data_IF_127972707974
#
_entry.id   IF_127972707974
#
_cell.length_a   1.000
_cell.length_b   1.000
_cell.length_c   1.000
_cell.angle_alpha   90.00
_cell.angle_beta   90.00
_cell.angle_gamma   90.00
#
_symmetry.space_group_name_H-M   'P 1'
#
loop_
_entity.id
_entity.type
_entity.pdbx_description
1 polymer ?
#
# COMPACT_ATOMS: atom_id res chain seq x y z
N UNK A 1 6.24 31.23 -21.41
CA UNK A 1 6.99 31.04 -20.36
C UNK A 1 5.69 30.61 -19.55
N UNK A 2 5.11 29.00 -18.87
CA UNK A 2 4.42 28.92 -18.57
C UNK A 2 5.45 28.26 -17.44
N UNK A 3 5.47 28.55 -15.78
CA UNK A 3 5.96 27.32 -15.27
C UNK A 3 4.78 26.87 -14.71
N UNK A 4 4.98 25.20 -14.71
CA UNK A 4 4.34 24.34 -14.34
C UNK A 4 4.54 24.07 -13.01
N UNK A 5 3.99 24.27 -12.02
CA UNK A 5 4.17 24.03 -10.50
C UNK A 5 3.77 22.81 -10.41
N UNK A 6 4.60 21.56 -10.23
CA UNK A 6 4.37 20.24 -9.70
C UNK A 6 4.48 20.47 -8.62
N UNK A 7 3.28 20.14 -7.74
CA UNK A 7 3.36 19.65 -6.18
C UNK A 7 3.93 18.36 -6.21
N UNK A 8 4.98 18.14 -6.00
CA UNK A 8 5.38 17.25 -5.52
C UNK A 8 5.31 16.91 -3.67
N UNK A 9 4.34 15.67 -3.69
CA UNK A 9 4.37 14.68 -2.64
C UNK A 9 5.19 14.97 -1.12
N UNK A 10 4.53 15.37 -0.01
CA UNK A 10 6.01 15.60 1.00
C UNK A 10 6.66 14.70 1.18
N UNK A 11 6.46 13.29 1.11
CA UNK A 11 7.46 11.94 1.14
C UNK A 11 8.31 11.88 0.10
N UNK A 12 7.68 12.74 -1.07
CA UNK A 12 9.32 12.59 -2.41
C UNK A 12 10.18 13.38 -1.56
N UNK A 13 10.07 14.67 -0.92
CA UNK A 13 11.21 15.53 -0.19
C UNK A 13 11.79 14.77 0.74
N UNK A 14 10.75 14.09 1.96
CA UNK A 14 12.00 13.32 2.67
C UNK A 14 12.78 12.28 2.56
N UNK A 15 12.49 11.31 1.41
CA UNK A 15 12.97 10.26 0.87
C UNK A 15 13.59 10.51 -0.28
N UNK A 16 14.09 11.83 -1.12
CA UNK A 16 15.05 12.21 -1.80
C UNK A 16 16.36 13.02 -1.22
N UNK A 17 16.17 13.46 0.03
CA UNK A 17 17.05 13.93 0.87
C UNK A 17 18.28 13.54 1.52
N UNK A 18 18.54 11.67 1.29
CA UNK A 18 19.38 11.50 1.92
C UNK A 18 20.01 10.30 0.76
N UNK A 19 21.39 10.31 0.55
CA UNK A 19 22.40 9.71 -0.30
C UNK A 19 22.56 8.54 1.04
N UNK A 20 23.08 7.35 0.55
CA UNK A 20 22.99 6.44 0.66
C UNK A 20 24.46 6.28 1.68
N UNK A 21 24.05 6.44 2.99
CA UNK A 21 25.53 6.37 4.21
C UNK A 21 24.77 7.00 5.61
N UNK A 22 24.18 5.97 6.09
CA UNK A 22 23.89 5.43 7.26
C UNK A 22 24.89 4.77 7.55
N UNK A 23 26.06 5.59 8.50
CA UNK A 23 27.14 5.07 9.52
C UNK A 23 26.71 3.93 10.35
N UNK A 24 27.14 2.14 9.62
CA UNK A 24 27.09 1.18 10.53
C UNK A 24 27.49 1.55 11.81
N UNK A 25 28.20 2.19 12.22
CA UNK A 25 28.44 2.21 13.74
C UNK A 25 27.78 3.07 14.66
N UNK A 26 27.02 3.58 14.28
CA UNK A 26 25.76 4.07 15.11
C UNK A 26 24.56 3.03 15.44
N UNK A 27 24.37 2.24 14.41
CA UNK A 27 23.03 1.24 14.42
C UNK A 27 23.01 -0.16 15.34
N UNK A 28 24.20 -0.06 15.23
CA UNK A 28 24.45 -1.49 16.62
C UNK A 28 24.74 -1.01 18.16
N UNK A 29 24.24 0.04 18.66
CA UNK A 29 23.74 0.19 19.73
C UNK A 29 22.62 0.58 19.93
N UNK A 30 21.66 0.82 19.68
CA UNK A 30 20.29 0.67 19.18
C UNK A 30 19.44 -0.40 19.16
N UNK A 31 20.29 -0.92 18.68
CA UNK A 31 19.73 -2.40 18.33
C UNK A 31 19.17 -3.28 19.77
N UNK A 32 19.78 -2.93 20.45
CA UNK A 32 20.06 -3.89 22.10
C UNK A 32 18.43 -4.13 22.48
N UNK A 33 17.34 -3.28 22.32
CA UNK A 33 16.11 -3.00 22.84
C UNK A 33 14.87 -3.35 22.23
N UNK A 34 14.63 -4.30 21.39
CA UNK A 34 13.43 -4.65 20.68
C UNK A 34 12.86 -5.59 21.69
N UNK A 35 12.36 -4.91 23.04
CA UNK A 35 11.44 -5.69 23.46
C UNK A 35 9.97 -5.12 23.07
N UNK A 36 9.45 -6.58 22.96
CA UNK A 36 8.04 -7.34 22.45
C UNK A 36 7.24 -6.67 22.31
N UNK A 37 7.40 -5.77 23.53
CA UNK A 37 5.94 -4.85 23.39
C UNK A 37 6.30 -3.16 23.27
N UNK A 38 6.85 -3.19 21.92
CA UNK A 38 6.99 -1.70 21.25
C UNK A 38 5.99 -0.71 21.42
N UNK A 39 7.35 0.00 22.49
CA UNK A 39 6.46 1.74 22.33
C UNK A 39 6.89 1.99 20.44
N UNK A 40 6.30 2.69 19.86
CA UNK A 40 5.98 3.31 18.91
C UNK A 40 7.65 3.70 18.46
N UNK A 41 8.24 3.60 17.42
CA UNK A 41 9.85 4.21 17.38
C UNK A 41 9.78 5.04 15.83
N UNK A 42 9.86 6.07 15.99
CA UNK A 42 10.16 6.80 14.34
C UNK A 42 10.83 6.17 13.23
N UNK A 43 11.60 5.71 13.63
CA UNK A 43 12.82 5.61 12.65
C UNK A 43 12.44 4.19 12.10
N UNK A 44 12.19 3.36 12.69
CA UNK A 44 11.38 1.97 12.16
C UNK A 44 10.00 2.15 11.62
N UNK A 45 9.38 3.19 11.93
CA UNK A 45 7.87 3.84 11.25
C UNK A 45 8.44 4.02 9.70
N UNK A 46 9.55 5.09 9.64
CA UNK A 46 10.04 5.01 8.54
C UNK A 46 10.41 4.44 7.15
N UNK A 47 11.35 3.36 8.04
CA UNK A 47 11.87 2.04 7.33
C UNK A 47 10.82 1.43 7.03
N UNK A 48 9.72 0.85 7.82
CA UNK A 48 8.57 0.32 7.41
C UNK A 48 8.07 1.20 6.13
N UNK A 49 7.53 2.16 6.14
CA UNK A 49 7.03 3.04 5.06
C UNK A 49 8.07 3.34 3.79
N UNK A 50 8.99 3.17 3.47
CA UNK A 50 10.21 3.44 2.43
C UNK A 50 10.21 1.76 2.09
N UNK A 51 10.08 0.90 2.66
CA UNK A 51 10.29 -0.29 2.32
C UNK A 51 9.20 -1.16 1.57
N UNK A 52 7.90 -0.59 2.21
CA UNK A 52 7.02 -0.92 1.08
C UNK A 52 6.46 -0.37 0.06
N UNK A 53 6.61 1.53 0.07
CA UNK A 53 7.33 1.99 -0.72
C UNK A 53 7.95 1.43 -1.92
N UNK A 54 9.34 1.00 -1.81
CA UNK A 54 10.35 0.11 -2.51
C UNK A 54 9.53 -1.40 -3.12
N UNK A 55 7.87 -1.86 -2.50
CA UNK A 55 7.25 -3.01 -3.55
C UNK A 55 7.70 -4.24 -2.12
N UNK A 56 8.43 -3.38 -0.84
CA UNK A 56 8.07 -5.06 -0.34
C UNK A 56 6.89 -5.48 0.45
N UNK A 57 6.64 -6.37 0.61
CA UNK A 57 5.35 -6.95 1.26
C UNK A 57 5.54 -6.59 2.86
N UNK A 58 4.52 -6.14 3.57
CA UNK A 58 4.60 -6.29 4.85
C UNK A 58 4.94 -7.52 5.64
N UNK A 59 4.24 -8.87 5.04
CA UNK A 59 5.08 -10.57 5.42
C UNK A 59 6.57 -10.50 5.47
N UNK A 60 7.31 -9.88 4.53
CA UNK A 60 8.24 -9.79 4.36
C UNK A 60 9.33 -9.02 5.59
N UNK A 61 9.18 -7.07 5.73
CA UNK A 61 9.25 -6.66 6.52
C UNK A 61 9.11 -6.75 7.40
N UNK A 62 8.20 -7.60 8.39
CA UNK A 62 7.81 -7.81 9.67
C UNK A 62 9.12 -9.72 9.73
N UNK A 63 9.72 -9.83 8.99
CA UNK A 63 10.59 -11.33 9.21
C UNK A 63 11.80 -10.97 8.99
N UNK A 64 11.91 -9.31 9.01
CA UNK A 64 13.44 -8.97 9.07
C UNK A 64 14.01 -8.72 10.75
N UNK A 65 15.02 -8.81 11.04
CA UNK A 65 15.23 -8.45 12.54
C UNK A 65 15.38 -7.35 12.92
N UNK A 66 14.96 -6.85 13.76
CA UNK A 66 14.56 -6.04 15.31
C UNK A 66 13.42 -4.93 14.39
N UNK A 67 12.20 -5.66 13.67
CA UNK A 67 10.86 -5.50 13.30
C UNK A 67 10.19 -5.65 14.17
N UNK A 68 8.86 -4.83 14.08
CA UNK A 68 7.84 -5.33 14.97
C UNK A 68 6.83 -6.09 13.81
N UNK A 69 6.23 -6.96 15.13
CA UNK A 69 5.19 -7.65 14.67
C UNK A 69 4.25 -6.88 13.98
N UNK A 70 3.29 -7.77 12.59
CA UNK A 70 2.02 -6.92 11.67
C UNK A 70 1.10 -6.67 12.58
N UNK A 71 0.81 -7.30 13.77
CA UNK A 71 -0.17 -6.66 14.63
C UNK A 71 -0.10 -5.90 15.43
N UNK A 72 1.33 -5.27 15.94
CA UNK A 72 1.77 -3.92 16.03
C UNK A 72 2.00 -2.95 14.93
N UNK A 73 1.87 -2.53 13.92
CA UNK A 73 2.60 -1.97 12.76
C UNK A 73 1.31 -1.34 12.59
N UNK A 74 0.41 -2.49 12.48
CA UNK A 74 -1.52 -2.55 12.54
C UNK A 74 -2.20 -1.83 13.63
N UNK A 75 -1.50 -1.74 14.60
CA UNK A 75 -1.86 -0.84 15.41
C UNK A 75 -1.28 0.37 15.86
N UNK A 76 -0.42 0.55 15.41
CA UNK A 76 0.44 2.00 15.20
C UNK A 76 -0.40 2.54 14.28
N UNK A 77 -0.95 2.04 13.11
CA UNK A 77 -1.94 3.07 12.39
C UNK A 77 -2.78 3.59 13.17
N UNK A 78 -3.81 3.58 13.73
CA UNK A 78 -4.92 3.39 14.37
C UNK A 78 -4.23 4.96 15.48
N UNK A 79 -3.65 5.23 15.93
CA UNK A 79 -2.83 5.35 17.15
C UNK A 79 -2.88 7.48 16.49
N UNK A 80 -3.23 8.56 17.06
CA UNK A 80 -3.62 9.32 16.48
C UNK A 80 -1.94 10.56 16.99
N UNK A 81 -1.39 9.67 18.23
CA UNK A 81 -0.41 10.56 19.12
C UNK A 81 0.94 9.78 18.16
N UNK A 82 1.05 8.64 17.54
CA UNK A 82 1.94 8.27 16.70
C UNK A 82 2.46 8.85 15.18
N UNK A 83 3.35 9.81 15.68
CA UNK A 83 3.23 11.10 14.66
C UNK A 83 4.90 10.94 14.47
N UNK A 84 5.64 10.96 13.02
CA UNK A 84 6.75 11.54 12.30
C UNK A 84 6.77 12.81 11.42
N UNK A 85 7.54 13.76 12.33
CA UNK A 85 7.02 15.00 11.44
C UNK A 85 5.75 15.67 11.24
N UNK A 86 5.08 15.46 12.72
CA UNK A 86 3.75 15.93 12.58
C UNK A 86 2.60 15.26 11.90
N UNK A 87 2.98 14.46 10.97
CA UNK A 87 1.94 13.20 10.35
C UNK A 87 1.83 12.26 11.18
N UNK A 88 0.30 11.29 11.22
CA UNK A 88 0.44 10.40 11.91
C UNK A 88 1.08 9.41 11.19
N UNK A 89 1.22 8.01 11.90
CA UNK A 89 1.74 7.19 11.10
C UNK A 89 0.96 6.40 10.21
N UNK A 90 -0.56 6.28 10.39
CA UNK A 90 -1.49 5.81 9.29
C UNK A 90 -1.73 6.50 8.39
N UNK A 91 -1.11 7.50 8.49
CA UNK A 91 -1.06 8.48 7.42
C UNK A 91 -0.16 8.53 6.44
N UNK A 92 1.45 8.26 7.35
CA UNK A 92 2.70 8.07 6.18
C UNK A 92 2.52 6.54 5.46
N UNK A 93 1.92 5.49 6.27
CA UNK A 93 1.59 4.30 5.71
C UNK A 93 0.88 4.46 4.94
N UNK A 94 -0.46 4.96 4.77
CA UNK A 94 -1.57 5.35 3.47
C UNK A 94 -0.26 5.68 2.23
N UNK A 95 0.22 6.58 2.32
CA UNK A 95 0.56 7.32 1.19
C UNK A 95 1.77 6.37 0.90
N UNK A 96 2.66 5.70 2.08
CA UNK A 96 3.74 4.14 1.47
C UNK A 96 2.94 3.38 0.78
N UNK A 97 1.89 2.99 0.84
CA UNK A 97 0.75 2.22 0.22
C UNK A 97 0.57 2.39 -1.02
N UNK A 98 0.46 3.80 -1.55
CA UNK A 98 0.25 4.43 -2.71
C UNK A 98 1.46 4.31 -3.40
N UNK A 99 2.52 4.88 -3.20
CA UNK A 99 4.01 4.61 -3.86
C UNK A 99 4.11 3.21 -3.97
N UNK A 100 3.51 2.14 -3.22
CA UNK A 100 4.08 1.13 -3.63
C UNK A 100 2.90 0.64 -5.22
N UNK A 101 1.57 1.26 -5.40
CA UNK A 101 0.92 0.92 -6.31
C UNK A 101 1.99 1.41 -7.52
N UNK A 102 2.60 2.57 -7.21
CA UNK A 102 3.19 3.48 -8.24
C UNK A 102 4.56 2.29 -8.71
N UNK A 103 5.16 1.97 -7.62
CA UNK A 103 6.02 1.34 -8.20
C UNK A 103 5.58 -0.07 -8.85
N UNK A 104 4.74 -0.77 -8.77
CA UNK A 104 4.22 -1.82 -9.13
C UNK A 104 3.68 -1.58 -10.38
N UNK A 105 3.24 -0.39 -11.25
CA UNK A 105 2.64 -0.12 -12.34
C UNK A 105 4.30 0.08 -13.17
N UNK A 106 5.09 0.65 -12.60
CA UNK A 106 6.66 0.85 -12.97
C UNK A 106 7.43 -0.46 -13.19
N UNK A 107 7.19 -1.57 -12.51
CA UNK A 107 7.93 -3.24 -12.44
C UNK A 107 6.91 -3.85 -13.48
N UNK A 108 5.53 -3.22 -14.00
CA UNK A 108 4.48 -4.39 -15.01
C UNK A 108 5.47 -4.16 -16.21
N UNK A 109 6.03 -2.79 -16.74
CA UNK A 109 6.45 -2.15 -17.96
C UNK A 109 7.88 -3.10 -18.32
N UNK A 110 8.32 -3.39 -16.84
CA UNK A 110 9.99 -3.82 -17.25
C UNK A 110 9.83 -5.52 -17.03
N UNK A 111 8.79 -6.39 -16.59
CA UNK A 111 7.89 -7.42 -16.83
C UNK A 111 7.82 -8.13 -17.76
N UNK A 112 6.84 -7.18 -18.82
CA UNK A 112 6.85 -7.08 -19.65
C UNK A 112 7.81 -7.26 -21.08
N UNK A 113 8.53 -6.15 -21.12
CA UNK A 113 10.14 -5.97 -21.63
C UNK A 113 10.88 -7.42 -21.53
N UNK A 114 11.01 -7.62 -20.18
CA UNK A 114 11.68 -9.45 -19.80
C UNK A 114 11.19 -10.28 -19.90
N UNK A 115 9.97 -10.64 -20.79
CA UNK A 115 9.35 -11.33 -21.15
C UNK A 115 9.40 -11.53 -22.72
N UNK A 116 9.13 -10.89 -23.23
CA UNK A 116 9.70 -10.66 -24.93
C UNK A 116 11.50 -11.13 -24.94
N UNK A 117 12.12 -10.24 -24.32
CA UNK A 117 13.65 -10.72 -24.07
C UNK A 117 13.81 -12.67 -24.31
N UNK A 118 13.18 -12.98 -23.30
CA UNK A 118 13.29 -13.85 -22.99
C UNK A 118 12.89 -14.87 -23.99
N UNK A 119 11.87 -14.61 -24.42
CA UNK A 119 10.77 -15.47 -25.64
C UNK A 119 11.62 -15.05 -26.92
N UNK A 120 12.29 -13.88 -26.67
CA UNK A 120 13.50 -13.93 -28.20
C UNK A 120 14.91 -14.87 -28.10
N UNK A 121 15.77 -14.87 -26.39
CA UNK A 121 16.73 -15.35 -26.70
C UNK A 121 16.31 -17.27 -26.65
N UNK A 122 15.40 -17.47 -25.88
CA UNK A 122 15.04 -18.24 -25.99
C UNK A 122 14.19 -19.23 -27.92
N UNK A 123 14.56 -18.53 -28.55
CA UNK A 123 13.67 -18.91 -30.10
C UNK A 123 14.97 -19.22 -30.71
N UNK A 124 15.98 -18.43 -30.45
CA UNK A 124 17.21 -17.95 -30.93
C UNK A 124 18.25 -19.70 -30.75
N UNK A 125 17.75 -20.47 -29.21
CA UNK A 125 18.85 -21.43 -28.77
C UNK A 125 18.01 -22.61 -29.13
N UNK A 126 17.96 -23.41 -30.36
CA UNK A 126 17.49 -24.69 -30.69
C UNK A 126 17.31 -25.64 -29.86
N UNK A 127 18.21 -25.64 -28.90
CA UNK A 127 18.22 -27.14 -27.40
C UNK A 127 17.17 -26.39 -26.80
N UNK A 128 16.26 -25.26 -27.06
CA UNK A 128 15.43 -25.06 -25.58
C UNK A 128 14.07 -25.59 -25.99
N UNK A 129 13.87 -26.67 -24.93
CA UNK A 129 12.69 -27.22 -24.62
C UNK A 129 11.31 -25.73 -24.87
N UNK A 130 10.14 -26.19 -26.13
CA UNK A 130 9.12 -24.95 -26.01
C UNK A 130 8.08 -24.91 -25.18
N UNK A 131 8.24 -26.11 -24.37
CA UNK A 131 7.57 -25.98 -23.24
C UNK A 131 7.84 -25.26 -22.18
N UNK A 132 8.84 -25.30 -22.24
CA UNK A 132 9.85 -24.55 -21.32
C UNK A 132 9.49 -22.99 -21.41
N UNK A 133 9.88 -22.74 -22.54
CA UNK A 133 9.70 -21.34 -23.31
C UNK A 133 8.01 -20.76 -22.95
N UNK A 134 6.81 -21.86 -23.13
CA UNK A 134 5.26 -21.63 -22.84
C UNK A 134 5.35 -21.67 -21.09
N UNK A 135 5.76 -22.45 -20.50
CA UNK A 135 6.14 -21.85 -18.84
C UNK A 135 6.41 -20.58 -18.33
N UNK A 136 7.75 -20.39 -18.69
CA UNK A 136 7.82 -18.88 -18.66
C UNK A 136 7.14 -17.85 -18.97
N UNK A 137 7.08 -18.08 -20.43
CA UNK A 137 5.56 -16.58 -20.45
C UNK A 137 4.71 -16.78 -19.67
N UNK A 138 3.90 -17.55 -19.15
CA UNK A 138 2.67 -18.46 -18.38
C UNK A 138 3.08 -17.50 -16.80
N UNK A 139 4.46 -17.86 -16.42
CA UNK A 139 5.23 -17.71 -15.24
C UNK A 139 4.59 -16.03 -15.03
N UNK A 140 5.58 -15.21 -16.02
CA UNK A 140 5.80 -13.67 -16.44
C UNK A 140 3.90 -13.40 -16.48
N UNK A 141 3.02 -13.70 -17.02
CA UNK A 141 1.88 -13.26 -17.38
C UNK A 141 1.13 -13.12 -16.08
N UNK A 142 1.35 -14.52 -15.34
CA UNK A 142 0.55 -14.67 -13.90
C UNK A 142 1.43 -13.21 -12.78
N UNK A 143 2.48 -13.05 -12.79
CA UNK A 143 3.34 -11.77 -12.42
C UNK A 143 2.23 -10.68 -12.95
N UNK A 144 2.37 -10.48 -14.01
CA UNK A 144 2.06 -8.99 -14.55
C UNK A 144 0.55 -8.84 -13.94
N UNK A 145 -0.55 -10.14 -13.92
CA UNK A 145 -1.69 -9.81 -13.77
C UNK A 145 -2.21 -9.59 -11.86
N UNK A 146 -1.25 -10.28 -11.50
CA UNK A 146 -0.99 -9.93 -9.89
C UNK A 146 -0.51 -8.76 -9.60
N UNK A 147 0.49 -8.21 -10.30
CA UNK A 147 0.94 -6.51 -10.08
C UNK A 147 -0.11 -5.74 -10.54
N UNK A 148 -1.04 -5.98 -11.75
CA UNK A 148 -1.85 -5.14 -12.20
C UNK A 148 -2.80 -5.02 -10.91
N UNK A 149 -3.54 -6.43 -10.82
CA UNK A 149 -4.73 -6.65 -9.46
C UNK A 149 -4.23 -5.77 -7.87
N UNK A 150 -3.40 -5.74 -8.11
CA UNK A 150 -2.30 -5.18 -6.55
C UNK A 150 -2.75 -4.03 -6.71
N UNK A 151 -2.22 -3.33 -7.57
CA UNK A 151 -1.78 -2.37 -7.95
C UNK A 151 -3.47 -1.42 -7.91
N UNK A 152 -4.06 -1.84 -8.53
CA UNK A 152 -5.93 -1.49 -8.50
C UNK A 152 -6.40 -1.08 -7.48
N UNK A 153 -6.10 -2.02 -6.14
CA UNK A 153 -6.31 -2.10 -5.00
C UNK A 153 -5.60 -1.55 -3.47
N UNK A 154 -4.28 -1.08 -4.21
CA UNK A 154 -3.81 -0.29 -3.58
C UNK A 154 -4.01 1.58 -4.00
N UNK A 155 -4.01 1.95 -4.77
CA UNK A 155 -4.57 2.90 -5.94
C UNK A 155 -5.94 2.80 -6.86
N UNK A 156 -7.19 2.57 -6.08
CA UNK A 156 -8.17 2.33 -6.83
C UNK A 156 -8.43 3.73 -7.69
N UNK A 157 -8.69 4.97 -7.76
CA UNK A 157 -8.99 6.00 -8.00
C UNK A 157 -8.15 6.32 -9.54
N UNK A 158 -6.51 5.61 -9.26
CA UNK A 158 -5.86 5.76 -10.53
C UNK A 158 -5.84 4.11 -11.53
N UNK A 159 -5.43 3.12 -10.86
CA UNK A 159 -5.35 1.91 -11.40
C UNK A 159 -6.67 1.15 -11.54
N UNK A 160 -7.60 1.49 -11.00
CA UNK A 160 -9.13 0.61 -10.76
C UNK A 160 -9.50 0.95 -12.25
N UNK A 161 -10.64 0.01 -12.51
CA UNK A 161 -11.77 0.15 -13.06
C UNK A 161 -12.53 0.67 -12.69
N UNK A 162 -12.60 2.31 -14.50
CA UNK A 162 -14.23 2.81 -13.94
C UNK A 162 -15.23 2.21 -14.50
N UNK A 163 -16.06 2.11 -13.61
CA UNK A 163 -17.60 1.94 -13.70
C UNK A 163 -18.34 2.90 -13.94
N UNK A 164 -18.62 3.36 -15.21
CA UNK A 164 -19.76 4.22 -15.60
C UNK A 164 -21.11 3.77 -15.56
N UNK A 165 -21.86 4.00 -14.27
CA UNK A 165 -23.41 3.90 -14.87
C UNK A 165 -23.78 4.98 -15.87
N UNK A 166 -24.70 4.68 -17.02
CA UNK A 166 -25.65 5.39 -17.46
C UNK A 166 -26.80 4.85 -17.33
N UNK A 167 -27.99 6.16 -17.00
CA UNK A 167 -29.44 5.56 -17.09
C UNK A 167 -29.69 5.82 -18.63
N UNK A 168 -30.45 5.02 -19.51
CA UNK A 168 -31.44 5.44 -20.57
C UNK A 168 -32.19 6.92 -20.26
N UNK A 169 -32.82 7.90 -20.85
CA UNK A 169 -33.50 9.05 -20.79
C UNK A 169 -34.88 8.06 -20.15
N UNK A 170 -35.05 7.04 -20.58
CA UNK A 170 -36.40 6.74 -20.66
C UNK A 170 -36.27 5.49 -19.10
N UNK A 171 -34.72 5.45 -18.59
CA UNK A 171 -34.78 4.45 -17.69
C UNK A 171 -33.63 4.69 -16.57
N UNK A 172 -34.18 5.93 -15.90
CA UNK A 172 -33.31 6.69 -15.18
C UNK A 172 -32.59 6.06 -13.96
N UNK A 173 -31.35 5.94 -13.54
CA UNK A 173 -30.65 5.05 -12.46
C UNK A 173 -31.33 5.70 -11.09
N UNK A 174 -32.10 5.23 -10.49
CA UNK A 174 -32.28 5.54 -9.14
C UNK A 174 -31.50 4.79 -8.47
N UNK A 175 -31.14 5.66 -7.34
CA UNK A 175 -29.97 5.65 -6.00
C UNK A 175 -31.19 5.86 -4.97
N UNK A 176 -31.58 4.83 -4.15
CA UNK A 176 -31.92 4.68 -3.08
C UNK A 176 -30.81 5.13 -1.64
N UNK A 177 -30.38 5.91 -1.07
CA UNK A 177 -29.85 5.81 -0.19
C UNK A 177 -30.38 5.39 0.92
N UNK A 178 -30.73 4.51 1.74
CA UNK A 178 -30.69 3.47 3.21
C UNK A 178 -30.17 4.52 3.91
N UNK A 179 -30.34 5.37 4.94
CA UNK A 179 -29.71 5.78 6.54
C UNK A 179 -29.53 4.65 7.52
N UNK A 180 -28.64 3.81 7.73
CA UNK A 180 -29.46 2.91 9.23
C UNK A 180 -28.89 3.66 10.42
N UNK A 181 -28.39 5.09 10.09
CA UNK A 181 -28.05 5.65 11.76
C UNK A 181 -28.63 5.79 12.37
N UNK A 182 -30.14 5.70 12.54
CA UNK A 182 -30.93 6.25 13.45
C UNK A 182 -31.95 5.45 14.05
N UNK A 183 -31.77 4.17 14.58
CA UNK A 183 -32.25 3.15 15.22
C UNK A 183 -32.53 2.66 16.73
N UNK A 184 -30.48 3.75 17.26
CA UNK A 184 -30.82 3.41 18.74
C UNK A 184 -30.50 4.73 19.79
N UNK A 185 -32.62 5.10 19.16
CA UNK A 185 -32.31 6.50 20.28
C UNK A 185 -33.84 6.73 20.67
N UNK A 186 -34.52 5.39 21.16
CA UNK A 186 -35.51 5.95 22.01
C UNK A 186 -35.83 4.51 22.84
N UNK A 187 -35.40 4.39 23.38
CA UNK A 187 -35.97 3.53 25.15
C UNK A 187 -34.98 4.34 26.42
N UNK A 188 -35.61 5.48 26.88
CA UNK A 188 -35.17 5.59 27.81
C UNK A 188 -36.67 6.27 28.78
N UNK A 189 -37.33 5.13 30.15
CA UNK A 189 -38.24 5.80 30.81
C UNK A 189 -39.52 6.50 30.65
N UNK A 190 -40.05 5.77 30.75
CA UNK A 190 -41.54 5.73 31.87
C UNK A 190 -41.59 5.37 33.40
N UNK A 191 -40.83 5.95 34.27
CA UNK A 191 -41.09 5.68 35.60
C UNK A 191 -42.06 6.07 36.16
N UNK A 192 -43.16 5.34 36.60
CA UNK A 192 -44.48 5.63 36.66
C UNK A 192 -43.93 6.57 38.28
N UNK A 193 -44.54 7.41 38.37
CA UNK A 193 -45.26 8.03 39.86
C UNK A 193 -46.48 7.62 40.26
N UNK A 194 -47.05 6.64 41.41
CA UNK A 194 -47.83 6.40 41.83
C UNK A 194 -48.03 7.35 42.97
N UNK A 195 -49.14 8.22 43.11
CA UNK A 195 -49.48 8.67 44.16
C UNK A 195 -50.89 8.43 44.69
N UNK A 196 -51.40 7.68 45.67
CA UNK A 196 -52.07 7.64 46.36
C UNK A 196 -53.97 7.60 45.90
#
# INVERSE_FOLDING_TARGET
MGVISGSRSPIAIIIISRPHQINRSFTEKTVNMANKDSKFNKIIALEICDRLASGESLLKIVKSDNMPTRKTILSWRTKADYKVNDITFGELYKIAREEQAEYYADLINDEAMNAENAVIEASNNPDIDKRAISNLVQARRLKIDTLKWTASKLKPQQYGDKITHSGDQDTPITLNIVNYATRHSTNKKRVGSSTD
#
